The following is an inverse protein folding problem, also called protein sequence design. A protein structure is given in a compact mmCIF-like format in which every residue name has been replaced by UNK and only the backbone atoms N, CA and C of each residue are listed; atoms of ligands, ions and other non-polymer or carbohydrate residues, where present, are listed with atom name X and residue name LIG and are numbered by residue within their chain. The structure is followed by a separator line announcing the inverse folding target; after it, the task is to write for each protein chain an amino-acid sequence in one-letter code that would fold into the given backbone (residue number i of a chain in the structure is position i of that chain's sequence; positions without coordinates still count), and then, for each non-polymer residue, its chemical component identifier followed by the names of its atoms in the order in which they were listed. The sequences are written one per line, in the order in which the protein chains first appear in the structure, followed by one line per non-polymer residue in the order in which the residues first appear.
data_IF_807805307821
#
_entry.id   IF_807805307821
#
_cell.length_a   1.000
_cell.length_b   1.000
_cell.length_c   1.000
_cell.angle_alpha   90.00
_cell.angle_beta   90.00
_cell.angle_gamma   90.00
#
_symmetry.space_group_name_H-M   'P 1'
#
loop_
_entity.id
_entity.type
_entity.pdbx_description
1 polymer ?
#
# COMPACT_ATOMS: atom_id res chain seq x y z
N UNK A 1 -28.39 -30.42 16.41
CA UNK A 1 -27.60 -29.42 15.35
C UNK A 1 -28.52 -28.36 15.51
N UNK A 2 -27.77 -27.02 16.19
CA UNK A 2 -29.13 -25.83 15.15
C UNK A 2 -27.86 -25.32 14.23
N UNK A 3 -28.80 -25.15 13.30
CA UNK A 3 -28.36 -24.27 11.84
C UNK A 3 -28.56 -22.18 12.47
N UNK A 4 -27.26 -21.79 12.54
CA UNK A 4 -27.71 -20.65 12.93
C UNK A 4 -28.31 -20.01 11.61
N UNK A 5 -28.94 -19.01 11.53
CA UNK A 5 -30.00 -17.88 10.77
C UNK A 5 -28.98 -17.36 10.20
N UNK A 6 -29.61 -16.78 8.61
CA UNK A 6 -28.24 -16.41 7.81
C UNK A 6 -28.19 -14.74 8.05
N UNK A 7 -29.03 -14.04 9.21
CA UNK A 7 -28.51 -12.75 9.74
C UNK A 7 -27.53 -12.96 10.78
N UNK A 8 -27.58 -14.15 11.63
CA UNK A 8 -26.46 -14.18 12.99
C UNK A 8 -25.29 -15.08 12.34
N UNK A 9 -24.75 -15.17 11.48
CA UNK A 9 -23.72 -15.69 10.04
C UNK A 9 -23.14 -14.07 9.42
N UNK A 10 -24.36 -13.33 9.32
CA UNK A 10 -23.34 -11.72 8.81
C UNK A 10 -22.92 -11.33 9.87
N UNK A 11 -24.02 -10.90 11.06
CA UNK A 11 -23.87 -11.02 12.33
C UNK A 11 -22.34 -10.86 12.89
N UNK A 12 -21.52 -12.01 13.17
CA UNK A 12 -20.61 -12.81 13.27
C UNK A 12 -19.42 -12.54 12.13
N UNK A 13 -20.19 -12.82 11.16
CA UNK A 13 -19.17 -12.36 9.66
C UNK A 13 -18.46 -10.94 9.98
N UNK A 14 -19.20 -9.96 10.14
CA UNK A 14 -18.99 -7.86 10.25
C UNK A 14 -17.99 -8.45 11.02
N UNK A 15 -18.66 -8.64 12.62
CA UNK A 15 -17.83 -8.72 13.80
C UNK A 15 -16.39 -9.41 14.08
N UNK A 16 -16.38 -10.14 12.65
CA UNK A 16 -15.01 -11.11 12.70
C UNK A 16 -14.22 -9.67 11.62
N UNK A 17 -14.78 -9.48 10.69
CA UNK A 17 -14.27 -8.33 9.90
C UNK A 17 -13.39 -7.46 10.59
N UNK A 18 -14.30 -6.47 11.77
CA UNK A 18 -13.24 -5.97 12.15
C UNK A 18 -12.64 -5.57 13.47
N UNK A 19 -12.72 -7.36 13.92
CA UNK A 19 -11.00 -8.05 14.64
C UNK A 19 -9.87 -7.97 13.51
N UNK A 20 -10.62 -8.41 12.27
CA UNK A 20 -9.23 -8.85 11.20
C UNK A 20 -8.72 -7.17 10.89
N UNK A 21 -9.20 -6.36 10.53
CA UNK A 21 -9.05 -5.44 10.34
C UNK A 21 -8.26 -4.23 10.94
N UNK A 22 -8.65 -4.46 12.39
CA UNK A 22 -8.21 -3.86 13.49
C UNK A 22 -6.88 -4.23 13.67
N UNK A 23 -6.49 -6.03 13.97
CA UNK A 23 -5.10 -6.47 13.77
C UNK A 23 -4.33 -6.17 12.44
N UNK A 24 -4.74 -5.70 11.53
CA UNK A 24 -3.89 -5.49 10.54
C UNK A 24 -3.71 -3.90 10.60
N UNK A 25 -4.58 -2.80 10.80
CA UNK A 25 -4.52 -1.80 11.56
C UNK A 25 -3.12 -1.31 12.22
N UNK A 26 -3.16 -2.08 13.14
CA UNK A 26 -2.50 -2.52 14.53
C UNK A 26 -0.82 -2.74 13.83
N UNK A 27 -0.86 -3.91 13.77
CA UNK A 27 0.40 -4.43 12.11
C UNK A 27 1.36 -3.60 11.80
N UNK A 28 0.45 -2.39 10.84
CA UNK A 28 0.67 -1.35 9.78
C UNK A 28 1.00 -0.35 10.70
N UNK A 29 0.69 0.01 11.57
CA UNK A 29 0.93 1.47 12.78
C UNK A 29 2.62 0.77 12.98
N UNK A 30 2.34 -0.57 13.54
CA UNK A 30 3.81 -1.02 14.06
C UNK A 30 4.38 -0.71 13.20
N UNK A 31 4.24 -0.93 11.58
CA UNK A 31 5.05 -0.89 10.21
C UNK A 31 6.07 0.38 10.35
N UNK A 32 4.91 1.68 10.13
CA UNK A 32 5.00 2.71 10.16
C UNK A 32 6.24 3.46 11.34
N UNK A 33 5.76 2.84 12.29
CA UNK A 33 6.77 3.40 13.54
C UNK A 33 7.76 2.71 13.51
N UNK A 34 8.55 1.54 13.23
CA UNK A 34 9.23 0.69 13.00
C UNK A 34 10.39 1.79 11.48
N UNK A 35 9.46 2.16 11.16
CA UNK A 35 10.21 2.81 9.80
C UNK A 35 10.83 4.08 9.78
N UNK A 36 9.92 5.07 10.60
CA UNK A 36 10.38 6.06 11.12
C UNK A 36 11.14 6.12 12.05
N UNK A 37 11.47 5.11 12.94
CA UNK A 37 12.61 5.23 13.68
C UNK A 37 14.11 5.16 12.69
N UNK A 38 13.76 4.43 12.26
CA UNK A 38 15.13 3.81 10.97
C UNK A 38 15.24 4.98 10.13
N UNK A 39 14.19 5.88 9.54
CA UNK A 39 14.47 7.04 9.16
C UNK A 39 15.24 7.86 10.14
N UNK A 40 14.67 8.21 11.04
CA UNK A 40 15.41 9.32 12.40
C UNK A 40 16.96 8.47 12.44
N UNK A 41 17.45 7.22 12.69
CA UNK A 41 18.45 7.07 12.68
C UNK A 41 19.13 7.24 11.80
N UNK A 42 18.93 7.47 10.25
CA UNK A 42 19.84 7.61 9.23
C UNK A 42 20.08 8.97 8.80
N UNK A 43 18.83 9.48 9.81
CA UNK A 43 19.06 11.72 9.76
C UNK A 43 20.71 11.71 10.10
N UNK A 44 21.32 11.96 9.17
CA UNK A 44 22.96 12.90 9.71
C UNK A 44 22.50 14.04 10.65
N UNK A 45 23.25 13.74 11.85
CA UNK A 45 23.57 14.78 12.26
C UNK A 45 24.69 15.51 11.89
N UNK A 46 24.51 17.21 12.37
CA UNK A 46 26.07 18.31 12.06
C UNK A 46 26.72 17.64 12.81
N UNK A 47 28.01 16.34 12.59
CA UNK A 47 28.87 16.28 13.37
C UNK A 47 30.08 17.25 13.11
N UNK A 48 30.49 18.20 13.91
CA UNK A 48 31.71 19.14 13.83
C UNK A 48 32.70 18.15 13.75
N UNK A 49 33.76 18.08 12.69
CA UNK A 49 35.20 17.48 12.36
C UNK A 49 35.98 17.19 13.46
N UNK A 50 35.79 18.00 14.70
CA UNK A 50 36.76 17.98 15.58
C UNK A 50 35.94 17.34 16.86
N UNK A 51 34.55 16.68 16.75
CA UNK A 51 34.46 15.69 17.31
C UNK A 51 33.94 14.05 16.63
N UNK A 52 34.20 14.32 15.12
CA UNK A 52 33.79 13.24 14.61
C UNK A 52 34.47 11.79 14.57
N UNK A 53 35.47 11.75 15.35
CA UNK A 53 36.57 10.38 15.78
C UNK A 53 36.03 10.25 17.22
N UNK A 54 35.21 10.65 17.87
CA UNK A 54 34.72 10.49 19.28
C UNK A 54 33.30 9.71 19.19
N UNK A 55 32.73 9.92 17.31
CA UNK A 55 31.62 9.44 17.40
C UNK A 55 31.41 7.78 16.21
N UNK A 56 32.42 7.83 16.05
CA UNK A 56 33.06 7.05 15.48
C UNK A 56 32.41 5.13 15.73
N UNK A 57 32.41 5.22 17.56
CA UNK A 57 31.78 4.16 18.07
C UNK A 57 30.19 3.89 17.88
N UNK A 58 29.88 5.53 18.01
CA UNK A 58 28.16 5.64 18.08
C UNK A 58 27.59 5.34 17.01
N UNK A 59 28.44 5.70 15.65
CA UNK A 59 28.04 5.45 14.38
C UNK A 59 27.75 3.86 14.11
N UNK A 60 28.95 2.74 14.63
CA UNK A 60 28.88 1.45 14.82
C UNK A 60 27.13 1.22 15.07
N UNK A 61 27.35 1.49 16.50
CA UNK A 61 25.98 1.02 17.44
C UNK A 61 24.62 1.60 16.32
N UNK A 62 25.01 2.60 15.89
CA UNK A 62 23.27 3.18 15.33
C UNK A 62 23.17 2.42 13.87
N UNK A 63 24.37 1.64 13.42
CA UNK A 63 24.30 1.13 11.83
C UNK A 63 23.83 -0.25 12.66
N UNK A 64 24.24 -0.67 13.51
CA UNK A 64 23.59 -1.88 14.47
C UNK A 64 22.58 -1.86 14.59
N UNK A 65 22.02 -0.93 15.48
CA UNK A 65 20.52 -0.60 15.12
C UNK A 65 19.73 -0.40 14.31
N UNK A 66 20.13 0.41 13.17
CA UNK A 66 19.40 0.62 11.97
C UNK A 66 19.27 -1.55 11.74
N UNK A 67 20.00 -2.30 11.69
CA UNK A 67 19.86 -3.39 11.16
C UNK A 67 18.70 -4.21 11.92
N UNK A 68 18.50 -4.11 13.01
CA UNK A 68 17.48 -4.41 13.97
C UNK A 68 16.78 -4.08 13.68
N UNK A 69 16.41 -3.34 13.48
CA UNK A 69 14.94 -2.06 13.34
C UNK A 69 14.56 -2.90 11.99
N UNK A 70 15.41 -2.83 10.90
CA UNK A 70 15.12 -4.07 9.16
C UNK A 70 15.18 -5.24 9.77
N UNK A 71 15.46 -5.68 10.44
CA UNK A 71 15.13 -7.28 10.26
C UNK A 71 13.72 -7.65 11.14
N UNK A 72 13.54 -6.31 12.56
CA UNK A 72 12.40 -6.51 13.09
C UNK A 72 10.66 -6.22 12.04
N UNK A 73 11.48 -5.24 11.32
CA UNK A 73 10.30 -5.10 10.62
C UNK A 73 9.85 -6.21 9.29
N UNK A 74 11.11 -7.00 8.93
CA UNK A 74 10.98 -8.17 7.82
C UNK A 74 10.15 -9.31 8.64
N UNK A 75 10.50 -9.44 9.85
CA UNK A 75 9.80 -10.25 10.71
C UNK A 75 8.36 -10.08 10.80
N UNK A 76 7.92 -8.71 11.26
CA UNK A 76 6.45 -8.08 11.30
C UNK A 76 5.94 -8.10 10.18
N UNK A 77 6.71 -7.83 8.76
CA UNK A 77 5.85 -8.28 7.12
C UNK A 77 5.54 -9.97 7.33
N UNK A 78 6.37 -10.89 7.30
CA UNK A 78 6.07 -12.04 7.98
C UNK A 78 5.02 -12.29 8.75
N UNK A 79 5.08 -12.00 9.92
CA UNK A 79 4.09 -12.83 10.88
C UNK A 79 2.40 -11.71 10.10
N UNK A 80 2.88 -10.98 9.67
CA UNK A 80 1.46 -10.15 9.10
C UNK A 80 0.90 -10.84 8.12
N UNK A 81 1.44 -11.72 7.32
CA UNK A 81 1.16 -12.14 5.75
C UNK A 81 0.16 -13.14 5.91
N UNK A 82 -0.37 -14.01 6.92
CA UNK A 82 -1.10 -14.99 7.07
C UNK A 82 -2.78 -14.27 7.56
N UNK A 83 -2.74 -13.03 8.27
CA UNK A 83 -3.84 -12.37 8.84
C UNK A 83 -4.20 -12.01 7.50
N UNK A 84 -3.37 -10.85 6.31
CA UNK A 84 -3.59 -10.47 5.39
C UNK A 84 -3.93 -11.09 4.27
N UNK A 85 -3.78 -12.61 3.61
CA UNK A 85 -4.29 -13.15 3.46
C UNK A 85 -5.56 -13.71 3.63
N UNK A 86 -5.71 -13.77 4.96
CA UNK A 86 -7.22 -14.24 5.13
C UNK A 86 -8.06 -12.84 5.14
N UNK A 87 -7.62 -11.83 4.96
CA UNK A 87 -8.36 -10.46 5.01
C UNK A 87 -8.82 -10.21 3.18
N UNK A 88 -7.75 -10.57 2.78
CA UNK A 88 -7.56 -10.63 0.87
C UNK A 88 -8.42 -11.72 0.37
N UNK A 89 -9.04 -12.92 0.98
CA UNK A 89 -9.53 -14.06 0.59
C UNK A 89 -11.30 -13.00 1.34
N UNK A 90 -11.29 -12.75 2.53
CA UNK A 90 -12.68 -12.21 2.56
C UNK A 90 -13.54 -10.81 1.63
N UNK A 91 -12.24 -10.38 1.18
CA UNK A 91 -12.46 -8.93 0.41
C UNK A 91 -12.68 -9.68 -0.84
N UNK A 92 -12.65 -10.66 -1.47
CA UNK A 92 -12.49 -11.09 -2.94
C UNK A 92 -11.20 -10.93 -3.64
N UNK A 93 -10.07 -10.50 -3.14
CA UNK A 93 -9.28 -9.93 -4.04
C UNK A 93 -7.77 -10.56 -3.27
N UNK A 94 -7.76 -12.27 -3.93
CA UNK A 94 -6.75 -12.96 -4.12
C UNK A 94 -5.85 -12.86 -4.78
N UNK A 95 -4.11 -13.11 -4.26
CA UNK A 95 -3.34 -12.96 -5.00
C UNK A 95 -3.17 -14.08 -5.81
N UNK A 96 -2.86 -13.80 -7.19
CA UNK A 96 -3.03 -14.57 -8.56
C UNK A 96 -4.59 -14.21 -9.30
N UNK A 97 -5.46 -13.50 -8.54
CA UNK A 97 -6.44 -12.91 -8.90
C UNK A 97 -6.38 -11.72 -10.08
N UNK A 98 -7.46 -10.81 -10.35
CA UNK A 98 -7.49 -9.55 -10.72
C UNK A 98 -8.25 -8.82 -10.05
N UNK A 99 -7.78 -7.20 -10.09
CA UNK A 99 -7.98 -6.25 -9.34
C UNK A 99 -8.37 -5.09 -10.19
N UNK A 100 -9.71 -4.60 -10.11
CA UNK A 100 -10.21 -3.02 -11.47
C UNK A 100 -10.56 -1.94 -10.08
N UNK A 101 -10.20 -1.31 -10.87
CA UNK A 101 -11.17 0.05 -9.99
C UNK A 101 -10.69 1.57 -10.66
N UNK A 102 -10.89 2.31 -10.44
CA UNK A 102 -10.94 3.74 -11.35
C UNK A 102 -10.69 5.07 -9.98
N UNK A 103 -9.82 5.95 -10.26
CA UNK A 103 -9.24 6.82 -9.75
C UNK A 103 -10.22 8.26 -10.20
N UNK A 104 -10.66 9.26 -9.59
CA UNK A 104 -11.08 10.67 -10.15
C UNK A 104 -10.46 11.61 -9.59
N UNK A 105 -9.85 13.11 -10.27
CA UNK A 105 -9.49 14.16 -9.92
C UNK A 105 -11.29 14.96 -9.74
N UNK A 106 -11.48 15.44 -8.13
CA UNK A 106 -12.27 16.50 -8.42
C UNK A 106 -12.21 17.76 -8.50
N UNK A 107 -12.47 18.66 -9.55
CA UNK A 107 -12.24 19.63 -10.01
C UNK A 107 -13.43 20.71 -9.42
N UNK A 108 -13.55 21.48 -8.38
CA UNK A 108 -13.88 22.74 -8.21
C UNK A 108 -15.82 22.36 -8.12
N UNK A 109 -16.02 21.18 -7.68
CA UNK A 109 -17.51 20.67 -7.19
C UNK A 109 -18.26 19.45 -8.27
N UNK A 110 -16.77 18.93 -9.44
CA UNK A 110 -17.36 18.28 -10.58
C UNK A 110 -16.48 17.11 -10.72
N UNK A 111 -17.12 16.20 -10.83
CA UNK A 111 -16.09 14.69 -11.35
C UNK A 111 -15.36 15.30 -12.29
N UNK A 112 -13.79 15.26 -12.26
CA UNK A 112 -13.18 15.72 -12.92
C UNK A 112 -12.48 14.42 -14.51
N UNK A 113 -11.64 14.15 -14.18
CA UNK A 113 -10.89 13.58 -15.43
C UNK A 113 -10.65 11.91 -14.60
N UNK A 114 -11.32 10.95 -15.20
CA UNK A 114 -11.49 9.96 -14.58
C UNK A 114 -10.47 8.69 -15.18
N UNK A 115 -9.43 8.27 -14.09
CA UNK A 115 -8.65 7.09 -14.77
C UNK A 115 -8.69 5.24 -14.51
N UNK A 116 -8.92 4.74 -14.95
CA UNK A 116 -9.53 3.61 -14.39
C UNK A 116 -7.88 2.46 -14.43
N UNK A 117 -8.25 1.50 -13.74
CA UNK A 117 -6.78 0.49 -14.09
C UNK A 117 -7.38 -0.88 -13.39
N UNK A 118 -6.48 -1.46 -14.42
CA UNK A 118 -7.21 -3.19 -14.10
C UNK A 118 -5.57 -3.97 -14.15
N UNK A 119 -5.40 -4.97 -13.46
CA UNK A 119 -3.99 -5.93 -13.57
C UNK A 119 -4.34 -7.30 -12.52
N UNK A 120 -3.35 -7.80 -13.18
CA UNK A 120 -3.23 -9.15 -12.07
C UNK A 120 -2.50 -9.23 -10.69
N UNK A 121 -3.20 -9.68 -9.72
CA UNK A 121 -2.40 -9.38 -8.52
C UNK A 121 -1.10 -10.28 -8.15
N UNK A 122 0.05 -9.84 -8.32
CA UNK A 122 1.41 -10.59 -7.58
C UNK A 122 1.46 -10.84 -6.60
N UNK A 123 1.41 -9.69 -5.99
CA UNK A 123 2.05 -9.80 -4.39
C UNK A 123 0.72 -8.35 -3.58
N UNK A 124 0.93 -8.88 -2.21
CA UNK A 124 0.30 -7.93 -1.42
C UNK A 124 0.91 -8.13 -0.11
N UNK A 125 0.99 -6.37 0.08
CA UNK A 125 1.70 -6.53 1.79
C UNK A 125 1.25 -5.21 2.13
N UNK A 126 1.38 -5.24 3.48
CA UNK A 126 1.16 -3.97 3.91
C UNK A 126 2.48 -2.70 3.96
N UNK A 127 1.25 -1.59 4.16
CA UNK A 127 2.03 -0.59 3.35
C UNK A 127 3.18 -0.32 4.43
N UNK A 128 4.50 0.34 4.54
CA UNK A 128 5.16 0.98 5.58
C UNK A 128 4.80 2.33 5.90
N UNK A 129 4.28 3.30 4.65
CA UNK A 129 3.65 4.51 5.38
C UNK A 129 1.83 4.68 5.40
N UNK A 130 1.30 5.78 6.12
CA UNK A 130 0.48 5.84 6.21
C UNK A 130 0.48 6.83 4.72
N UNK A 131 -0.78 6.82 3.73
CA UNK A 131 -0.78 7.70 2.60
C UNK A 131 -2.52 8.36 3.21
N UNK A 132 -2.45 9.90 2.94
CA UNK A 132 -3.33 10.54 3.43
C UNK A 132 -4.12 10.41 4.62
N UNK A 133 -3.14 10.19 5.81
CA UNK A 133 -4.01 9.29 7.15
C UNK A 133 -4.31 7.96 6.96
N UNK A 134 -4.45 7.39 6.18
CA UNK A 134 -4.99 6.54 6.12
C UNK A 134 -3.92 5.16 5.88
N UNK A 135 -3.56 4.02 6.69
CA UNK A 135 -3.49 2.67 6.72
C UNK A 135 -3.77 1.79 5.72
N UNK A 136 -3.09 1.45 4.31
CA UNK A 136 -3.42 0.88 3.10
C UNK A 136 -2.62 -0.54 3.00
N UNK A 137 -2.99 -1.77 1.88
CA UNK A 137 -2.49 -2.70 1.35
C UNK A 137 -1.95 -2.35 0.30
N UNK A 138 -0.56 -2.48 -0.34
CA UNK A 138 -0.01 -2.68 -1.20
C UNK A 138 0.09 -3.47 -2.10
N UNK A 139 -0.87 -3.34 -3.12
CA UNK A 139 -0.77 -4.50 -4.19
C UNK A 139 -0.01 -4.34 -5.33
N UNK A 140 1.07 -5.23 -5.64
CA UNK A 140 2.06 -5.07 -6.84
C UNK A 140 1.23 -5.57 -7.95
N UNK A 141 0.90 -5.08 -8.92
CA UNK A 141 -0.28 -5.29 -10.30
C UNK A 141 1.23 -6.03 -11.41
N UNK A 142 0.52 -6.83 -12.22
CA UNK A 142 1.67 -7.66 -13.43
C UNK A 142 0.47 -7.46 -14.58
N UNK A 143 0.83 -6.91 -15.73
CA UNK A 143 0.25 -6.77 -16.86
C UNK A 143 -0.49 -5.99 -16.91
N UNK A 144 -0.65 -4.75 -15.73
CA UNK A 144 -1.67 -3.88 -15.62
C UNK A 144 -1.55 -2.61 -16.63
N UNK A 145 -3.55 -2.48 -16.71
CA UNK A 145 -3.42 -0.94 -17.36
C UNK A 145 -3.92 -0.13 -16.92
N UNK A 146 -3.79 0.50 -17.34
CA UNK A 146 -4.50 2.18 -16.75
C UNK A 146 -5.16 2.77 -18.31
N UNK A 147 -6.26 2.70 -17.96
CA UNK A 147 -6.99 3.62 -19.17
C UNK A 147 -7.49 4.87 -18.85
N UNK A 148 -7.15 5.77 -20.23
CA UNK A 148 -7.28 7.09 -19.79
C UNK A 148 -8.65 7.68 -20.30
N UNK A 149 -9.07 8.72 -19.87
CA UNK A 149 -10.43 9.56 -20.30
C UNK A 149 -10.45 9.41 -22.15
N UNK A 150 -9.13 9.36 -22.78
CA UNK A 150 -9.14 9.11 -24.44
C UNK A 150 -9.56 8.23 -25.03
N UNK A 151 -9.89 7.52 -24.12
CA UNK A 151 -10.17 5.46 -24.51
C UNK A 151 -8.46 5.01 -24.72
N UNK A 152 -7.60 5.29 -25.00
CA UNK A 152 -5.95 4.91 -25.11
C UNK A 152 -5.67 4.54 -23.79
N UNK A 153 -5.13 3.03 -23.42
CA UNK A 153 -4.18 2.31 -22.58
C UNK A 153 -2.68 2.66 -22.17
N UNK A 154 -2.38 2.96 -21.33
CA UNK A 154 -1.09 2.48 -20.73
C UNK A 154 -0.64 1.64 -19.96
N UNK A 155 0.58 1.40 -19.35
CA UNK A 155 0.84 0.30 -18.11
C UNK A 155 1.25 0.96 -17.30
N UNK A 156 1.95 2.04 -17.08
CA UNK A 156 2.40 3.01 -16.09
C UNK A 156 1.76 4.20 -15.90
N UNK A 157 1.60 4.94 -14.45
CA UNK A 157 1.43 6.13 -14.01
C UNK A 157 2.27 7.56 -15.30
N UNK A 158 3.69 6.87 -15.17
CA UNK A 158 5.00 7.74 -15.81
C UNK A 158 4.57 7.44 -17.43
N UNK A 159 3.98 6.30 -18.08
CA UNK A 159 3.55 6.62 -19.83
C UNK A 159 2.19 7.42 -19.92
N UNK A 160 1.86 8.65 -18.42
CA UNK A 160 0.83 9.15 -18.72
C UNK A 160 1.40 10.26 -19.45
N UNK A 161 1.02 11.04 -20.58
CA UNK A 161 1.60 11.84 -21.07
C UNK A 161 1.41 13.27 -20.02
N UNK A 162 2.87 13.69 -20.06
CA UNK A 162 2.98 15.06 -18.70
C UNK A 162 2.26 16.20 -18.76
N UNK A 163 1.59 16.57 -20.01
CA UNK A 163 0.43 17.70 -20.05
C UNK A 163 -0.79 17.21 -19.61
N UNK A 164 -1.39 15.82 -18.98
CA UNK A 164 -2.14 15.23 -18.45
C UNK A 164 -2.02 14.79 -17.01
N UNK A 165 -0.85 14.54 -16.71
CA UNK A 165 -0.54 13.99 -15.38
C UNK A 165 -1.23 14.97 -14.25
N UNK A 166 -1.74 16.31 -14.09
CA UNK A 166 -2.34 16.89 -13.61
C UNK A 166 -3.65 16.97 -13.51
N UNK A 167 -4.07 15.98 -14.48
CA UNK A 167 -5.57 16.56 -14.39
C UNK A 167 -5.77 14.94 -13.46
N UNK A 168 -5.56 14.09 -13.52
CA UNK A 168 -5.40 12.72 -12.91
C UNK A 168 -4.84 12.92 -11.23
N UNK A 169 -6.06 12.38 -10.33
CA UNK A 169 -5.63 11.31 -9.07
C UNK A 169 -4.85 10.48 -8.41
N UNK A 170 -3.43 9.91 -8.57
CA UNK A 170 -2.69 9.48 -8.31
C UNK A 170 -2.89 8.83 -6.77
N UNK A 171 -3.60 9.14 -5.92
CA UNK A 171 -3.51 8.98 -4.42
C UNK A 171 -3.01 7.62 -4.06
N UNK A 172 -3.81 6.66 -4.62
CA UNK A 172 -4.22 4.91 -4.48
C UNK A 172 -2.80 4.21 -5.73
N UNK A 173 -2.21 5.42 -6.44
CA UNK A 173 -1.34 4.76 -7.58
C UNK A 173 -0.12 5.15 -7.68
N UNK A 174 0.97 4.12 -7.57
CA UNK A 174 2.61 4.46 -7.96
C UNK A 174 3.27 3.54 -8.91
N UNK A 175 4.01 3.91 -9.62
CA UNK A 175 5.13 3.23 -10.15
C UNK A 175 6.48 2.90 -9.43
N UNK A 176 6.51 1.80 -9.46
CA UNK A 176 8.01 1.43 -8.77
C UNK A 176 8.53 0.53 -9.39
N UNK A 177 9.94 0.39 -9.38
CA UNK A 177 10.76 -0.51 -10.64
C UNK A 177 10.85 -1.36 -9.68
N UNK A 178 10.86 -2.57 -9.93
CA UNK A 178 10.81 -4.11 -9.20
C UNK A 178 11.85 -4.70 -10.06
N UNK A 179 12.75 -5.84 -9.28
CA UNK A 179 13.36 -6.59 -9.77
C UNK A 179 12.25 -7.51 -10.06
N UNK A 180 12.10 -8.42 -12.05
CA UNK A 180 11.33 -9.56 -11.45
C UNK A 180 12.18 -10.56 -10.74
N UNK A 181 11.99 -11.07 -10.15
CA UNK A 181 12.52 -12.57 -9.57
C UNK A 181 12.77 -13.65 -10.18
N UNK A 182 12.15 -13.71 -11.66
CA UNK A 182 12.43 -15.17 -12.61
C UNK A 182 13.27 -14.41 -13.83
N UNK A 183 13.44 -13.41 -13.58
CA UNK A 183 14.13 -12.99 -15.22
C UNK A 183 15.45 -12.07 -15.01
N UNK A 184 15.14 -12.19 -13.39
CA UNK A 184 16.53 -10.77 -13.13
C UNK A 184 16.31 -9.29 -13.15
N UNK A 185 15.10 -9.06 -14.52
CA UNK A 185 14.89 -7.67 -15.04
C UNK A 185 14.75 -6.81 -14.35
N UNK A 186 14.78 -6.08 -14.16
CA UNK A 186 13.58 -4.38 -13.81
C UNK A 186 12.77 -4.25 -14.58
N UNK A 187 11.52 -4.73 -13.95
CA UNK A 187 10.35 -4.21 -14.56
C UNK A 187 9.69 -3.48 -13.69
N UNK A 188 8.72 -2.53 -14.61
CA UNK A 188 7.99 -1.48 -14.09
C UNK A 188 7.02 -2.30 -13.41
N UNK A 189 6.47 -1.84 -12.52
CA UNK A 189 5.13 -2.60 -11.97
C UNK A 189 4.27 -1.42 -10.87
N UNK A 190 2.70 -1.55 -11.61
CA UNK A 190 1.63 -0.54 -10.77
C UNK A 190 1.67 -1.44 -9.48
N UNK A 191 1.41 0.00 -8.94
CA UNK A 191 0.96 -0.38 -7.34
C UNK A 191 -0.15 0.42 -6.94
N UNK A 192 -0.95 -0.63 -6.70
CA UNK A 192 -2.96 0.24 -6.36
C UNK A 192 -2.66 -0.35 -4.35
N UNK A 193 -2.48 0.62 -4.08
CA UNK A 193 -2.79 1.41 -2.48
C UNK A 193 -4.50 1.20 -2.31
N UNK A 194 -5.14 0.45 -1.21
CA UNK A 194 -6.39 -0.29 -0.80
C UNK A 194 -6.25 -0.17 0.46
N UNK A 195 -6.76 0.94 0.99
CA UNK A 195 -7.31 1.46 2.41
C UNK A 195 -7.95 0.41 3.44
N UNK A 196 -7.35 -0.33 4.74
CA UNK A 196 -7.22 -1.37 5.24
C UNK A 196 -8.90 -1.28 5.66
N UNK A 197 -9.64 -0.37 6.62
CA UNK A 197 -10.70 -0.14 7.23
C UNK A 197 -12.09 0.11 5.95
N UNK A 198 -12.79 -0.34 6.34
CA UNK A 198 -14.03 -0.20 5.85
C UNK A 198 -14.71 1.64 5.05
N UNK A 199 -14.43 2.33 6.38
CA UNK A 199 -15.17 3.60 6.37
C UNK A 199 -13.76 4.35 5.88
N UNK A 200 -12.80 4.19 5.19
CA UNK A 200 -11.82 4.88 4.96
C UNK A 200 -11.70 4.27 3.14
N UNK A 201 -12.11 3.15 3.18
CA UNK A 201 -11.96 2.51 1.53
C UNK A 201 -13.65 3.21 0.95
N UNK A 202 -14.81 3.57 1.80
CA UNK A 202 -16.04 4.39 1.67
C UNK A 202 -15.49 5.49 1.25
N UNK A 203 -14.92 6.50 1.88
CA UNK A 203 -14.08 7.84 2.19
C UNK A 203 -13.55 8.26 0.58
N UNK A 204 -12.37 7.51 0.94
CA UNK A 204 -11.47 7.27 -0.62
C UNK A 204 -12.89 6.81 -2.05
N UNK A 205 -13.52 6.83 -1.71
CA UNK A 205 -14.26 6.53 -3.21
C UNK A 205 -14.87 7.67 -3.42
N UNK A 206 -15.84 8.11 -2.12
CA UNK A 206 -16.71 8.89 -2.42
C UNK A 206 -15.86 10.51 -2.59
N UNK A 207 -14.20 10.69 -2.34
CA UNK A 207 -13.34 11.54 -2.73
C UNK A 207 -12.81 11.53 -3.68
N UNK A 208 -12.91 10.72 -5.22
CA UNK A 208 -12.30 9.90 -6.13
C UNK A 208 -11.09 9.55 -5.79
N UNK A 209 -10.69 9.30 -4.38
CA UNK A 209 -8.77 8.51 -4.82
C UNK A 209 -8.35 7.02 -4.86
N UNK A 210 -9.87 6.69 -4.43
CA UNK A 210 -9.99 5.09 -4.82
C UNK A 210 -11.52 4.44 -5.06
N UNK A 211 -12.06 3.86 -6.00
CA UNK A 211 -13.21 2.89 -6.32
C UNK A 211 -12.96 1.66 -7.01
N UNK A 212 -13.10 0.41 -5.87
CA UNK A 212 -12.93 -0.57 -6.70
C UNK A 212 -14.06 -1.20 -7.45
N UNK A 213 -14.05 -2.17 -8.10
CA UNK A 213 -15.11 -2.76 -9.26
C UNK A 213 -14.82 -4.07 -9.13
#
# INVERSE_FOLDING_TARGET
MGTLSFVEKETIMAAKGNKLEASLVSMTGTLIYLNDMEKTLKRKPLVPRSVESLMAPTQVELEALSKQFQATREAAVKDAQPLLDEWLRKMGLSVGGCISGCTWRHLAGRHGSTLTFEGGIEHARLHRYALSGTRVVDFTLVGARLGLPSGSFVRTVEDIPVRNQADFNFCALSDVQTLDARTGETVRVLHVYVPLQEDQRERWARLGDLELT
#
